data_IF_656389900369
#
_entry.id   IF_656389900369
#
_cell.length_a   1.000
_cell.length_b   1.000
_cell.length_c   1.000
_cell.angle_alpha   90.00
_cell.angle_beta   90.00
_cell.angle_gamma   90.00
#
_symmetry.space_group_name_H-M   'P 1'
#
loop_
_entity.id
_entity.type
_entity.pdbx_description
1 polymer ?
#
# COMPACT_ATOMS: atom_id res chain seq x y z
N UNK A 1 -12.67 -4.86 19.02
CA UNK A 1 -11.40 -4.41 18.61
C UNK A 1 -9.84 -4.95 19.33
N UNK A 2 -9.87 -3.93 20.12
CA UNK A 2 -9.12 -4.14 21.34
C UNK A 2 -9.01 -5.01 22.36
N UNK A 3 -9.97 -6.20 22.16
CA UNK A 3 -10.23 -6.90 23.53
C UNK A 3 -10.12 -8.38 22.73
N UNK A 4 -10.46 -8.35 21.26
CA UNK A 4 -10.23 -9.51 20.71
C UNK A 4 -9.12 -10.09 20.37
N UNK A 5 -7.42 -9.45 20.04
CA UNK A 5 -6.91 -9.93 19.52
C UNK A 5 -5.61 -8.75 20.99
N UNK A 6 -4.90 -9.22 21.35
CA UNK A 6 -3.51 -9.10 22.67
C UNK A 6 -2.82 -8.28 21.52
N UNK A 7 -2.39 -8.78 20.40
CA UNK A 7 -1.39 -8.06 19.59
C UNK A 7 -1.75 -6.53 19.15
N UNK A 8 -3.01 -6.45 18.78
CA UNK A 8 -3.86 -4.73 18.52
C UNK A 8 -3.73 -3.96 19.42
N UNK A 9 -4.12 -4.87 20.99
CA UNK A 9 -3.69 -3.58 22.49
C UNK A 9 -2.40 -3.46 22.30
N UNK A 10 -1.56 -4.22 22.46
CA UNK A 10 0.19 -4.09 22.38
C UNK A 10 0.78 -2.86 21.17
N UNK A 11 0.27 -3.63 19.86
CA UNK A 11 0.90 -2.75 19.56
C UNK A 11 0.29 -0.94 19.31
N UNK A 12 -1.57 -0.49 19.80
CA UNK A 12 -1.77 0.47 19.71
C UNK A 12 -1.12 1.01 21.12
N UNK A 13 -0.68 0.72 22.50
CA UNK A 13 -0.45 0.89 23.06
C UNK A 13 1.53 1.50 23.13
N UNK A 14 1.86 0.89 22.07
CA UNK A 14 3.68 1.50 21.98
C UNK A 14 3.58 2.01 20.69
N UNK A 15 2.76 2.47 19.51
CA UNK A 15 2.77 2.82 18.25
C UNK A 15 1.98 4.20 18.87
N UNK A 16 2.47 5.64 18.65
CA UNK A 16 1.51 6.56 18.79
C UNK A 16 1.44 6.94 16.75
N UNK A 17 -0.34 7.28 16.70
CA UNK A 17 -0.53 7.57 15.10
C UNK A 17 0.35 8.55 15.23
N UNK A 18 1.25 8.46 13.81
CA UNK A 18 1.90 9.48 13.63
C UNK A 18 1.73 9.72 11.98
N UNK A 19 0.67 11.13 11.52
CA UNK A 19 0.69 11.61 10.26
C UNK A 19 2.03 11.76 9.46
N UNK A 20 2.16 10.48 8.35
CA UNK A 20 3.48 10.60 7.56
C UNK A 20 3.31 11.18 6.12
N UNK A 21 4.02 11.94 6.12
CA UNK A 21 3.43 12.37 4.61
C UNK A 21 3.83 11.26 3.45
N UNK A 22 5.39 10.90 3.73
CA UNK A 22 6.51 9.98 3.18
C UNK A 22 6.88 9.07 4.14
N UNK A 23 7.07 7.79 3.37
CA UNK A 23 7.66 6.72 4.71
C UNK A 23 8.51 5.78 3.54
N UNK A 24 9.35 5.30 3.63
CA UNK A 24 10.23 4.00 3.59
C UNK A 24 9.23 2.85 4.07
N UNK A 25 9.03 1.74 3.24
CA UNK A 25 9.18 0.73 3.95
C UNK A 25 9.65 -0.69 3.22
N UNK A 26 10.03 -1.65 4.36
CA UNK A 26 10.18 -2.44 3.97
C UNK A 26 9.77 -3.60 4.63
N UNK A 27 9.82 -4.52 3.37
CA UNK A 27 8.88 -6.02 3.41
C UNK A 27 9.51 -7.41 3.30
N UNK A 28 9.65 -8.43 4.22
CA UNK A 28 9.98 -9.54 3.99
C UNK A 28 8.97 -10.45 3.62
N UNK A 29 8.85 -10.26 1.86
CA UNK A 29 7.44 -11.16 1.29
C UNK A 29 8.49 -12.57 1.52
N UNK A 30 7.09 -13.40 1.41
CA UNK A 30 7.26 -15.16 1.56
C UNK A 30 8.12 -15.46 0.51
N UNK A 31 7.94 -15.25 -0.73
CA UNK A 31 8.29 -15.78 -2.09
C UNK A 31 9.40 -14.92 -2.55
N UNK A 32 9.34 -13.87 -2.79
CA UNK A 32 10.08 -12.53 -3.31
C UNK A 32 10.84 -12.21 -2.39
N UNK A 33 11.08 -12.55 -0.98
CA UNK A 33 12.32 -11.98 -0.42
C UNK A 33 12.24 -10.43 -0.26
N UNK A 34 13.52 -9.86 0.15
CA UNK A 34 13.33 -8.77 0.41
C UNK A 34 12.65 -7.69 -0.08
N UNK A 35 11.78 -6.52 -0.35
CA UNK A 35 11.25 -5.72 -0.86
C UNK A 35 11.23 -3.90 -0.03
N UNK A 36 11.60 -3.38 -1.14
CA UNK A 36 11.47 -1.53 -0.68
C UNK A 36 10.71 -1.08 -1.03
N UNK A 37 9.78 0.22 -0.52
CA UNK A 37 8.80 0.55 -1.03
C UNK A 37 8.97 2.32 -0.76
N UNK A 38 8.31 2.82 -0.92
CA UNK A 38 8.31 4.60 -1.14
C UNK A 38 7.06 4.74 -0.89
N UNK A 39 6.25 5.46 0.52
CA UNK A 39 4.93 5.86 0.37
C UNK A 39 5.17 6.87 0.38
N UNK A 40 3.70 7.21 -0.32
CA UNK A 40 3.23 8.86 -0.20
C UNK A 40 1.64 8.65 -0.07
N UNK A 41 1.71 9.60 1.22
CA UNK A 41 -0.07 9.42 1.26
C UNK A 41 -0.80 10.62 1.05
N UNK A 42 -1.30 11.26 0.27
CA UNK A 42 -2.27 12.55 -0.41
C UNK A 42 -3.60 12.39 0.11
N UNK A 43 -3.47 13.46 0.30
CA UNK A 43 -4.91 13.59 0.90
C UNK A 43 -5.75 14.63 0.06
N UNK A 44 -7.18 14.14 0.21
CA UNK A 44 -8.34 14.99 -0.95
C UNK A 44 -8.33 16.53 0.45
N UNK A 45 -8.28 17.35 -0.95
CA UNK A 45 -8.31 18.56 -0.33
C UNK A 45 -10.01 18.78 0.30
N UNK A 46 -10.68 18.39 -0.27
CA UNK A 46 -12.31 18.65 -0.06
C UNK A 46 -13.05 17.25 0.76
N UNK A 47 -12.33 16.43 1.12
CA UNK A 47 -12.90 15.20 1.51
C UNK A 47 -11.81 14.68 2.83
N UNK A 48 -11.63 15.04 4.03
CA UNK A 48 -10.29 15.04 4.62
C UNK A 48 -10.50 13.51 5.37
N UNK A 49 -11.53 12.66 5.10
CA UNK A 49 -11.31 10.98 5.65
C UNK A 49 -11.34 10.16 4.46
N UNK A 50 -10.88 11.39 3.49
CA UNK A 50 -10.05 9.79 2.26
C UNK A 50 -8.63 10.39 1.76
N UNK A 51 -7.89 9.46 1.81
CA UNK A 51 -6.80 9.30 2.00
C UNK A 51 -6.05 8.44 0.72
N UNK A 52 -5.63 8.66 -0.71
CA UNK A 52 -5.04 7.79 -1.35
C UNK A 52 -3.29 7.75 -1.06
N UNK A 53 -3.29 6.22 -0.44
CA UNK A 53 -1.71 5.38 -0.29
C UNK A 53 -1.00 5.34 -1.36
N UNK A 54 -0.20 5.64 -1.77
CA UNK A 54 1.11 5.44 -2.93
C UNK A 54 2.28 4.80 -2.46
N UNK A 55 2.34 3.50 -3.57
CA UNK A 55 3.74 3.03 -2.86
C UNK A 55 4.40 3.16 -3.95
N UNK A 56 5.63 3.56 -4.24
CA UNK A 56 6.39 3.30 -5.23
C UNK A 56 7.32 2.59 -5.00
N UNK A 57 8.25 2.09 -6.07
CA UNK A 57 9.87 1.89 -6.04
C UNK A 57 10.78 2.26 -6.71
N UNK A 58 12.10 2.62 -6.41
CA UNK A 58 12.95 3.12 -7.37
C UNK A 58 12.98 2.35 -8.26
N UNK A 59 13.24 2.79 -9.98
CA UNK A 59 13.37 2.14 -10.63
C UNK A 59 14.64 1.46 -10.98
N UNK A 60 14.73 0.62 -11.38
CA UNK A 60 15.20 -0.12 -11.87
C UNK A 60 15.64 -1.21 -10.28
N UNK A 61 15.36 -1.15 -9.38
CA UNK A 61 15.28 -1.50 -8.13
C UNK A 61 14.85 -3.04 -8.27
N UNK A 62 15.80 -4.20 -7.29
CA UNK A 62 15.25 -5.39 -7.52
C UNK A 62 13.60 -5.50 -6.98
N UNK A 63 12.89 -4.76 -6.28
CA UNK A 63 11.69 -4.88 -6.12
C UNK A 63 11.06 -4.30 -7.06
N UNK A 64 11.19 -3.29 -7.81
CA UNK A 64 10.65 -2.51 -9.14
C UNK A 64 10.18 -4.12 -10.43
N UNK A 65 11.66 -5.08 -9.98
CA UNK A 65 12.23 -6.33 -11.16
C UNK A 65 11.38 -7.16 -10.87
N UNK A 66 10.91 -7.80 -9.29
CA UNK A 66 9.52 -8.53 -9.11
C UNK A 66 8.54 -8.31 -9.42
N UNK A 67 7.78 -7.37 -9.00
CA UNK A 67 6.75 -6.51 -8.62
C UNK A 67 5.52 -6.93 -9.85
N UNK A 68 6.21 -7.05 -11.46
CA UNK A 68 5.36 -7.97 -12.15
C UNK A 68 4.99 -9.21 -12.07
N UNK A 69 5.67 -9.88 -11.78
CA UNK A 69 5.56 -11.16 -11.50
C UNK A 69 4.66 -11.72 -10.75
N UNK A 70 5.02 -11.24 -9.17
CA UNK A 70 3.94 -11.15 -8.33
C UNK A 70 2.61 -10.33 -8.60
N UNK A 71 2.45 -9.55 -9.33
CA UNK A 71 1.30 -8.84 -9.95
C UNK A 71 0.04 -9.88 -10.96
N UNK A 72 1.24 -10.88 -11.25
CA UNK A 72 0.71 -11.66 -12.59
C UNK A 72 -0.11 -12.86 -11.67
N UNK A 73 0.47 -12.87 -10.22
CA UNK A 73 -0.11 -14.33 -9.82
C UNK A 73 -1.56 -14.32 -8.95
N UNK A 74 -2.09 -13.15 -9.34
CA UNK A 74 -3.29 -13.03 -9.13
C UNK A 74 -4.51 -12.30 -10.17
N UNK A 75 -3.81 -11.93 -11.09
CA UNK A 75 -4.62 -11.62 -12.07
C UNK A 75 -5.87 -12.29 -12.33
N UNK A 76 -6.70 -11.32 -11.89
CA UNK A 76 -8.37 -11.56 -12.46
C UNK A 76 -8.18 -10.47 -13.22
N UNK A 77 -9.26 -10.67 -14.54
CA UNK A 77 -9.28 -9.87 -15.75
C UNK A 77 -9.59 -7.92 -15.10
N UNK A 78 -8.79 -7.53 -15.11
CA UNK A 78 -9.14 -5.73 -15.29
C UNK A 78 -10.05 -5.13 -16.15
N UNK A 79 -11.48 -5.25 -15.32
CA UNK A 79 -12.81 -4.82 -16.28
C UNK A 79 -12.53 -3.47 -15.78
N UNK A 80 -11.84 -2.98 -16.93
CA UNK A 80 -11.99 -1.24 -17.50
C UNK A 80 -13.22 -1.06 -17.69
N UNK A 81 -14.28 -0.08 -16.76
CA UNK A 81 -15.19 0.85 -16.83
C UNK A 81 -14.95 1.25 -18.58
N UNK A 82 -15.89 0.88 -19.15
CA UNK A 82 -16.03 1.60 -20.49
C UNK A 82 -16.41 2.68 -20.30
N UNK A 83 -15.40 3.64 -20.62
CA UNK A 83 -16.13 5.41 -20.43
C UNK A 83 -16.43 6.01 -21.88
N UNK A 84 -17.52 5.34 -21.89
CA UNK A 84 -18.25 5.38 -23.44
C UNK A 84 -19.62 5.46 -22.70
N UNK A 85 -20.15 6.74 -21.81
CA UNK A 85 -21.55 7.17 -21.76
C UNK A 85 -21.57 8.02 -20.60
N UNK A 86 -21.55 9.39 -21.54
CA UNK A 86 -22.52 10.41 -21.16
C UNK A 86 -22.35 11.11 -22.47
N UNK A 87 -23.20 11.03 -22.96
CA UNK A 87 -23.97 12.19 -23.90
C UNK A 87 -24.63 13.64 -23.68
#
# INVERSE_FOLDING_TARGET
>A
MRTTDPDVARWWDDHAVRDYASVTKRIQHPAAGPMSFNIEIVCAPHEPDQRLVVYTTEPDSPTARVLPLLASWNAAPVIRPDTRAAG
#
